data_IF_661271483300
#
_entry.id   IF_661271483300
#
_cell.length_a   1.000
_cell.length_b   1.000
_cell.length_c   1.000
_cell.angle_alpha   90.00
_cell.angle_beta   90.00
_cell.angle_gamma   90.00
#
_symmetry.space_group_name_H-M   'P 1'
#
loop_
_entity.id
_entity.type
_entity.pdbx_description
1 polymer ?
#
# COMPACT_ATOMS: atom_id res chain seq x y z
N UNK A 1 72.72 6.41 -23.88
CA UNK A 1 72.00 5.71 -23.78
C UNK A 1 70.19 6.31 -24.58
N UNK A 2 70.16 6.85 -26.03
CA UNK A 2 69.78 5.80 -26.93
C UNK A 2 68.79 4.67 -26.45
N UNK A 3 67.55 4.73 -27.00
CA UNK A 3 66.97 5.74 -28.32
C UNK A 3 66.41 4.16 -29.17
N UNK A 4 64.84 4.30 -28.93
CA UNK A 4 64.73 3.36 -30.64
C UNK A 4 63.35 3.51 -30.14
N UNK A 5 62.66 4.72 -31.53
CA UNK A 5 61.78 4.94 -32.64
C UNK A 5 61.16 3.77 -33.27
N UNK A 6 60.22 3.02 -33.92
CA UNK A 6 59.83 1.57 -34.23
C UNK A 6 59.03 2.61 -35.29
N UNK A 7 59.44 2.37 -36.67
CA UNK A 7 58.28 3.03 -37.82
C UNK A 7 57.55 2.08 -38.90
N UNK A 8 56.66 3.03 -39.06
CA UNK A 8 55.91 2.50 -40.69
C UNK A 8 56.46 1.08 -41.41
N UNK A 9 54.74 0.82 -41.91
CA UNK A 9 54.42 0.24 -42.95
C UNK A 9 53.34 0.34 -43.23
N UNK A 10 52.55 1.33 -44.53
CA UNK A 10 51.75 1.12 -45.51
C UNK A 10 51.46 -0.65 -45.85
N UNK A 11 50.53 -0.81 -46.30
CA UNK A 11 50.00 -1.30 -47.58
C UNK A 11 48.58 -1.05 -47.69
N UNK A 12 47.95 -0.46 -48.98
CA UNK A 12 47.15 0.02 -49.98
C UNK A 12 46.77 -1.22 -50.82
N UNK A 13 44.80 -1.67 -50.98
CA UNK A 13 44.41 -2.03 -52.20
C UNK A 13 42.75 -1.90 -51.70
N UNK A 14 42.08 -0.92 -52.23
CA UNK A 14 41.87 -0.99 -53.38
C UNK A 14 41.35 -1.59 -53.98
N UNK A 15 39.63 -1.64 -54.40
CA UNK A 15 39.33 -2.61 -55.61
C UNK A 15 37.96 -2.86 -55.57
N UNK A 16 36.73 -2.05 -56.61
CA UNK A 16 35.31 -2.21 -56.76
C UNK A 16 34.24 -1.89 -55.69
N UNK A 17 33.49 -1.01 -56.08
CA UNK A 17 32.02 -0.50 -56.88
C UNK A 17 31.63 -1.54 -57.54
N UNK A 18 30.01 -1.48 -56.42
CA UNK A 18 28.80 -1.28 -57.49
C UNK A 18 27.57 -0.93 -57.10
N UNK A 19 27.26 0.61 -57.40
CA UNK A 19 26.20 1.51 -57.14
C UNK A 19 24.84 -0.06 -57.61
N UNK A 20 24.05 0.16 -56.79
CA UNK A 20 22.46 -0.58 -57.39
C UNK A 20 21.63 0.38 -56.84
N UNK A 21 21.55 1.65 -57.20
CA UNK A 21 20.32 2.89 -56.86
C UNK A 21 19.10 1.80 -57.22
N UNK A 22 18.15 1.44 -55.89
CA UNK A 22 16.83 0.59 -56.66
C UNK A 22 16.28 1.70 -55.61
N UNK A 23 15.89 2.96 -56.56
CA UNK A 23 14.72 4.06 -56.03
C UNK A 23 13.42 3.10 -56.12
N UNK A 24 13.25 2.29 -54.87
CA UNK A 24 11.60 2.13 -54.65
C UNK A 24 11.31 2.90 -53.96
N UNK A 25 10.06 3.65 -54.13
CA UNK A 25 9.28 4.19 -53.30
C UNK A 25 8.50 2.75 -52.60
N UNK A 26 8.54 2.82 -51.65
CA UNK A 26 7.82 2.02 -50.87
C UNK A 26 7.10 3.06 -49.63
N UNK A 27 6.10 3.72 -49.17
CA UNK A 27 5.68 4.81 -48.64
C UNK A 27 5.51 3.67 -47.73
N UNK A 28 6.37 3.12 -46.52
CA UNK A 28 5.62 2.97 -44.95
C UNK A 28 4.98 3.86 -43.94
N UNK A 29 4.25 5.07 -44.30
CA UNK A 29 3.71 5.60 -43.88
C UNK A 29 2.57 5.06 -43.39
N UNK A 30 2.23 3.94 -43.30
CA UNK A 30 0.78 3.42 -43.12
C UNK A 30 0.85 1.95 -42.42
N UNK A 31 1.63 2.11 -41.73
CA UNK A 31 1.00 1.22 -39.99
C UNK A 31 0.73 1.66 -39.48
N UNK A 32 -0.63 2.00 -38.61
CA UNK A 32 -1.22 2.26 -37.36
C UNK A 32 -0.24 1.64 -36.60
N UNK A 33 0.19 2.27 -35.53
CA UNK A 33 0.37 1.66 -34.44
C UNK A 33 -0.06 0.69 -33.67
N UNK A 34 0.50 0.00 -33.07
CA UNK A 34 -0.54 -1.05 -31.62
C UNK A 34 -0.80 -2.03 -32.26
N UNK A 35 -1.00 -3.32 -32.73
CA UNK A 35 -1.61 -4.60 -32.58
C UNK A 35 -1.55 -4.72 -30.94
N UNK A 36 -2.19 -3.72 -30.16
CA UNK A 36 -2.78 -3.65 -28.84
C UNK A 36 -3.56 -4.79 -28.90
N UNK A 37 -3.92 -5.93 -28.53
CA UNK A 37 -4.52 -7.32 -28.74
C UNK A 37 -6.28 -6.03 -28.53
N UNK A 38 -7.04 -5.83 -29.31
CA UNK A 38 -8.58 -5.09 -29.03
C UNK A 38 -9.23 -6.17 -28.20
N UNK A 39 -9.60 -5.54 -26.90
CA UNK A 39 -10.35 -6.20 -25.62
C UNK A 39 -11.17 -7.03 -26.04
N UNK A 40 -11.42 -8.42 -26.01
CA UNK A 40 -11.95 -9.36 -26.53
C UNK A 40 -13.12 -9.27 -25.68
N UNK A 41 -14.08 -8.42 -24.97
CA UNK A 41 -14.97 -8.33 -24.10
C UNK A 41 -14.82 -7.14 -23.20
N UNK A 42 -15.57 -5.85 -24.02
CA UNK A 42 -15.87 -4.67 -22.97
C UNK A 42 -16.70 -5.04 -21.58
N UNK A 43 -16.48 -4.58 -20.70
CA UNK A 43 -17.21 -4.34 -19.55
C UNK A 43 -18.70 -3.35 -19.76
N UNK A 44 -19.93 -4.38 -19.03
CA UNK A 44 -21.18 -2.77 -19.06
C UNK A 44 -20.57 -2.07 -18.26
N UNK A 45 -21.35 -0.45 -17.92
CA UNK A 45 -21.16 0.48 -17.64
C UNK A 45 -21.49 0.22 -15.91
N UNK A 46 -21.97 -0.44 -15.81
CA UNK A 46 -22.32 -0.62 -14.13
C UNK A 46 -21.00 -1.37 -13.60
N UNK A 47 -20.58 -2.52 -13.85
CA UNK A 47 -19.44 -3.00 -13.71
C UNK A 47 -17.94 -2.23 -13.87
N UNK A 48 -17.97 -1.23 -14.66
CA UNK A 48 -16.43 -0.42 -15.21
C UNK A 48 -16.97 0.77 -13.80
N UNK A 49 -17.98 1.17 -13.59
CA UNK A 49 -17.88 2.64 -12.74
C UNK A 49 -17.96 1.66 -10.97
N UNK A 50 -18.00 1.06 -11.18
CA UNK A 50 -17.54 -0.18 -9.54
C UNK A 50 -16.06 -0.84 -9.69
N UNK A 51 -15.22 -0.62 -10.92
CA UNK A 51 -14.05 -1.55 -10.25
C UNK A 51 -13.25 -0.62 -9.52
N UNK A 52 -12.63 -1.36 -8.40
CA UNK A 52 -11.67 -1.02 -7.74
C UNK A 52 -10.54 -1.98 -7.89
N UNK A 53 -8.96 -1.64 -7.51
CA UNK A 53 -7.87 -2.54 -7.03
C UNK A 53 -7.77 -3.02 -6.17
N UNK A 54 -8.34 -2.38 -5.40
CA UNK A 54 -8.64 -2.88 -3.47
C UNK A 54 -9.19 -3.12 -3.02
N UNK A 55 -10.13 -3.56 -1.92
CA UNK A 55 -10.97 -4.07 -0.58
C UNK A 55 -11.09 -2.40 0.30
N UNK A 56 -9.47 -2.42 0.70
CA UNK A 56 -9.01 -1.28 1.47
C UNK A 56 -9.03 -0.03 0.24
N UNK A 57 -9.38 1.39 0.95
CA UNK A 57 -8.39 2.48 -0.19
C UNK A 57 -6.74 2.78 -0.53
N UNK A 58 -6.68 2.22 0.18
CA UNK A 58 -4.89 1.69 0.39
C UNK A 58 -4.30 0.75 0.05
N UNK A 59 -3.27 0.40 -0.83
CA UNK A 59 -2.46 -0.64 0.07
C UNK A 59 -1.25 -0.18 0.74
N UNK A 60 -0.62 -1.29 1.63
CA UNK A 60 0.53 -1.24 2.31
C UNK A 60 1.12 -2.25 1.59
N UNK A 61 2.78 -1.87 1.44
CA UNK A 61 3.85 -2.87 1.40
C UNK A 61 5.35 -2.28 1.42
N UNK A 62 5.96 -3.56 2.08
CA UNK A 62 7.50 -3.40 2.43
C UNK A 62 8.39 -3.43 0.89
N UNK A 63 9.42 -2.97 1.78
CA UNK A 63 10.61 -2.27 0.73
C UNK A 63 11.08 -4.31 -0.09
N UNK A 64 10.83 -3.91 -1.04
CA UNK A 64 10.96 -5.60 -1.63
C UNK A 64 10.32 -6.42 -1.93
N UNK A 65 8.95 -6.04 -1.79
CA UNK A 65 7.76 -6.67 -2.07
C UNK A 65 7.50 -6.82 -3.12
N UNK A 66 6.82 -7.35 -3.68
CA UNK A 66 5.86 -7.92 -5.21
C UNK A 66 4.42 -8.32 -4.84
N UNK A 67 3.94 -8.03 -5.65
CA UNK A 67 2.29 -8.10 -5.08
C UNK A 67 1.44 -8.00 -6.82
N UNK A 68 1.02 -8.63 -6.96
CA UNK A 68 -0.18 -8.83 -8.13
C UNK A 68 -1.41 -7.89 -7.38
N UNK A 69 -1.95 -6.94 -8.54
CA UNK A 69 -3.06 -5.89 -8.41
C UNK A 69 -3.85 -6.47 -8.93
N UNK A 70 -5.28 -6.75 -9.04
CA UNK A 70 -6.13 -7.15 -9.94
C UNK A 70 -7.78 -5.99 -9.89
N UNK A 71 -8.08 -5.66 -10.65
CA UNK A 71 -9.47 -5.46 -11.16
C UNK A 71 -10.31 -6.23 -10.47
N UNK A 72 -11.43 -5.35 -9.91
CA UNK A 72 -12.71 -6.33 -9.06
C UNK A 72 -13.77 -5.10 -8.65
N UNK A 73 -15.07 -5.92 -8.33
CA UNK A 73 -16.23 -5.48 -8.13
C UNK A 73 -15.93 -6.10 -6.48
N UNK A 74 -16.25 -4.87 -5.32
CA UNK A 74 -16.91 -5.47 -4.00
C UNK A 74 -18.58 -5.76 -4.18
N UNK A 75 -18.62 -7.12 -3.77
CA UNK A 75 -20.13 -7.41 -3.65
C UNK A 75 -20.05 -7.80 -2.30
N UNK A 76 -21.45 -7.37 -2.15
CA UNK A 76 -22.33 -8.14 -0.69
C UNK A 76 -21.46 -7.23 0.58
N UNK A 77 -20.77 -6.10 0.13
CA UNK A 77 -20.18 -5.08 0.98
C UNK A 77 -18.60 -5.72 1.40
N UNK A 78 -18.60 -6.53 1.59
CA UNK A 78 -16.93 -7.50 1.77
C UNK A 78 -16.16 -8.55 1.06
N UNK A 79 -16.91 -8.94 -0.30
CA UNK A 79 -16.48 -9.73 -1.33
C UNK A 79 -15.55 -9.07 -2.33
N UNK A 80 -14.19 -9.15 -2.28
CA UNK A 80 -13.76 -8.57 -3.79
C UNK A 80 -13.60 -9.63 -4.59
N UNK A 81 -14.73 -9.68 -5.99
CA UNK A 81 -14.60 -10.71 -6.93
C UNK A 81 -13.67 -10.31 -8.07
N UNK A 82 -12.79 -10.89 -8.64
CA UNK A 82 -12.01 -10.20 -9.78
C UNK A 82 -12.81 -9.91 -10.94
N UNK A 83 -12.39 -9.01 -11.64
CA UNK A 83 -12.69 -8.85 -13.18
C UNK A 83 -12.16 -9.06 -14.52
N UNK A 84 -12.14 -9.82 -14.95
CA UNK A 84 -11.39 -9.86 -16.10
C UNK A 84 -12.02 -8.75 -17.35
N UNK A 85 -10.50 -7.71 -17.32
CA UNK A 85 -10.80 -6.57 -18.26
C UNK A 85 -9.49 -6.49 -18.79
N UNK A 86 -8.79 -6.00 -19.59
CA UNK A 86 -7.85 -5.69 -20.86
C UNK A 86 -7.87 -4.12 -19.69
N UNK A 87 -6.29 -3.57 -19.15
CA UNK A 87 -5.97 -3.05 -18.73
C UNK A 87 -4.20 -2.38 -18.87
N UNK A 88 -4.05 -1.60 -19.34
CA UNK A 88 -2.75 -1.26 -19.14
C UNK A 88 -2.18 0.08 -17.64
N UNK A 89 -1.17 -1.19 -16.86
CA UNK A 89 -0.82 -0.62 -15.72
C UNK A 89 0.07 0.53 -15.73
N UNK A 90 -0.12 1.17 -14.55
CA UNK A 90 1.28 2.46 -14.45
C UNK A 90 1.25 2.77 -12.83
N UNK A 91 2.94 2.79 -12.46
CA UNK A 91 2.53 3.41 -11.47
C UNK A 91 3.82 4.89 -11.47
N UNK A 92 3.16 5.71 -10.63
CA UNK A 92 3.88 7.41 -10.70
C UNK A 92 3.98 7.57 -8.87
N UNK A 93 5.44 7.97 -8.11
CA UNK A 93 6.51 8.04 -9.21
C UNK A 93 7.01 6.88 -9.89
N UNK A 94 8.11 6.68 -10.76
CA UNK A 94 8.35 5.50 -11.28
C UNK A 94 9.66 5.15 -10.55
N UNK A 95 9.84 5.90 -9.70
CA UNK A 95 11.48 5.73 -8.72
C UNK A 95 11.07 5.25 -7.17
N UNK A 96 11.29 3.90 -7.36
CA UNK A 96 11.73 3.04 -5.97
C UNK A 96 10.45 2.07 -5.99
N UNK A 97 9.56 1.99 -7.81
CA UNK A 97 8.45 0.75 -7.73
C UNK A 97 8.32 0.61 -9.13
N UNK A 98 8.16 -0.70 -9.59
CA UNK A 98 8.28 -0.90 -10.81
C UNK A 98 6.57 -2.01 -11.25
N UNK A 99 6.21 -1.82 -12.21
CA UNK A 99 4.57 -2.31 -12.46
C UNK A 99 5.01 -2.63 -13.69
N UNK A 100 4.53 -4.55 -13.77
CA UNK A 100 4.48 -4.55 -15.14
C UNK A 100 3.23 -4.22 -15.83
N UNK A 101 3.29 -3.50 -16.88
CA UNK A 101 2.19 -2.93 -17.98
C UNK A 101 1.09 -3.77 -17.81
N UNK A 102 1.33 -4.82 -18.28
CA UNK A 102 0.58 -5.87 -18.75
C UNK A 102 -0.61 -6.83 -17.90
N UNK A 103 0.59 -6.96 -16.50
CA UNK A 103 -0.16 -8.48 -16.00
C UNK A 103 -0.55 -7.03 -14.53
N UNK A 104 0.15 -6.27 -13.95
CA UNK A 104 -0.42 -5.60 -13.32
C UNK A 104 0.16 -6.25 -12.15
N UNK A 105 1.76 -7.01 -12.19
CA UNK A 105 2.29 -7.10 -10.87
C UNK A 105 3.12 -6.07 -10.20
N UNK A 106 2.94 -5.19 -9.24
CA UNK A 106 4.18 -4.21 -9.27
C UNK A 106 5.12 -5.01 -8.28
N UNK A 107 5.91 -4.32 -8.14
CA UNK A 107 7.19 -4.46 -7.00
C UNK A 107 7.75 -3.09 -6.84
N UNK A 108 7.83 -3.32 -5.21
CA UNK A 108 8.86 -1.81 -4.51
C UNK A 108 10.03 -2.72 -4.03
N UNK A 109 10.79 -1.89 -4.74
CA UNK A 109 12.47 -1.58 -4.91
C UNK A 109 12.51 -1.74 -3.41
N UNK A 110 13.84 -2.86 -3.25
CA UNK A 110 14.49 -2.88 -1.73
C UNK A 110 14.72 -1.80 -1.23
N UNK A 111 15.42 -0.89 -1.63
CA UNK A 111 15.72 0.60 -1.37
C UNK A 111 14.92 1.39 -1.06
N UNK A 112 13.74 1.31 -1.67
CA UNK A 112 12.87 2.27 -1.44
C UNK A 112 12.54 2.71 0.08
N UNK A 113 12.34 4.25 0.29
CA UNK A 113 12.57 4.60 1.75
C UNK A 113 10.94 4.31 2.36
N UNK A 114 10.67 3.69 3.68
CA UNK A 114 9.86 3.79 4.51
C UNK A 114 8.93 5.47 4.17
N UNK A 115 7.61 5.48 4.14
CA UNK A 115 7.20 6.56 4.05
C UNK A 115 6.44 7.30 2.12
N UNK A 116 7.74 6.33 1.72
CA UNK A 116 7.26 6.52 0.17
C UNK A 116 5.78 6.16 -0.22
N UNK A 117 5.08 7.02 -1.43
CA UNK A 117 3.91 6.42 -1.65
C UNK A 117 3.61 6.87 -2.95
N UNK A 118 2.74 5.67 -3.46
CA UNK A 118 2.91 5.26 -4.93
C UNK A 118 1.52 5.59 -5.03
N UNK A 119 0.95 6.10 -6.54
CA UNK A 119 -0.01 5.93 -6.97
C UNK A 119 0.29 4.89 -7.76
N UNK A 120 -0.88 3.33 -8.26
CA UNK A 120 -0.59 3.29 -9.17
C UNK A 120 -1.89 2.86 -9.92
N UNK A 121 -2.28 2.81 -11.09
CA UNK A 121 -3.33 3.45 -11.54
C UNK A 121 -3.33 2.38 -12.99
N UNK A 122 -4.33 1.63 -13.15
CA UNK A 122 -5.47 1.11 -14.43
C UNK A 122 -5.79 1.41 -15.40
N UNK A 123 -5.49 2.04 -16.21
CA UNK A 123 -6.35 2.53 -17.95
C UNK A 123 -6.56 1.31 -18.14
N UNK A 124 -8.40 1.38 -17.97
CA UNK A 124 -8.97 0.36 -18.45
C UNK A 124 -9.92 0.42 -19.47
N UNK A 125 -9.41 -0.24 -20.69
CA UNK A 125 -10.09 -0.20 -21.91
C UNK A 125 -9.68 0.76 -22.89
N UNK A 126 -8.53 1.28 -22.72
CA UNK A 126 -8.00 2.03 -23.39
C UNK A 126 -9.01 3.44 -23.16
N UNK A 127 -8.57 4.29 -22.05
CA UNK A 127 -8.83 5.00 -21.49
C UNK A 127 -10.56 5.19 -21.15
N UNK A 128 -11.34 4.58 -21.07
CA UNK A 128 -13.10 4.00 -21.01
C UNK A 128 -12.91 4.73 -19.30
N UNK A 129 -12.05 3.74 -18.32
CA UNK A 129 -12.06 4.68 -17.25
C UNK A 129 -10.39 4.18 -16.72
N UNK A 130 -10.02 4.93 -15.80
CA UNK A 130 -9.06 5.26 -15.14
C UNK A 130 -9.37 4.48 -13.62
N UNK A 131 -9.05 3.65 -12.82
CA UNK A 131 -8.93 3.28 -11.55
C UNK A 131 -7.77 3.01 -10.72
N UNK A 132 -7.81 3.87 -9.48
CA UNK A 132 -5.85 4.33 -8.83
C UNK A 132 -6.24 3.87 -7.67
N UNK A 133 -5.24 3.52 -7.01
CA UNK A 133 -4.98 3.06 -5.62
C UNK A 133 -3.58 3.99 -5.25
N UNK A 134 -3.48 4.28 -3.53
CA UNK A 134 -2.36 4.48 -3.05
C UNK A 134 -1.47 3.69 -3.06
N UNK A 135 -0.39 2.92 -3.23
CA UNK A 135 0.39 2.46 -2.22
C UNK A 135 1.02 3.05 -0.95
N UNK A 136 1.28 2.49 -0.06
CA UNK A 136 2.19 3.25 1.00
C UNK A 136 3.36 2.34 1.79
N UNK A 137 4.54 2.68 1.57
CA UNK A 137 5.78 2.04 1.85
C UNK A 137 6.15 2.09 3.27
N UNK A 138 6.26 0.94 4.26
CA UNK A 138 6.65 1.23 5.85
C UNK A 138 7.44 0.12 5.49
N UNK A 139 8.43 0.14 6.67
CA UNK A 139 9.52 -0.74 7.30
C UNK A 139 8.72 -0.65 9.08
N UNK A 140 9.10 -1.79 9.68
CA UNK A 140 8.53 -2.10 10.69
C UNK A 140 9.14 -1.37 11.79
N UNK A 141 10.52 -0.88 11.34
CA UNK A 141 11.44 -0.41 12.01
C UNK A 141 11.04 1.12 12.29
N UNK A 142 10.47 1.81 10.96
CA UNK A 142 10.01 3.00 10.86
C UNK A 142 8.80 2.95 11.50
N UNK A 143 7.93 2.16 11.69
CA UNK A 143 6.59 2.07 11.86
C UNK A 143 6.13 0.86 12.45
N UNK A 144 6.50 0.78 13.97
CA UNK A 144 6.03 -0.42 14.18
C UNK A 144 4.60 -0.97 14.56
N UNK A 145 3.63 0.24 14.58
CA UNK A 145 2.62 -0.63 14.85
C UNK A 145 1.79 -0.65 13.32
N UNK A 146 1.84 -0.30 12.76
CA UNK A 146 1.36 -0.65 11.30
C UNK A 146 0.98 -2.53 11.46
N UNK A 147 -0.18 -3.02 11.57
CA UNK A 147 -0.97 -4.57 11.49
C UNK A 147 -2.24 -4.36 12.09
N UNK A 148 -2.41 -5.26 12.26
CA UNK A 148 -3.32 -5.89 13.31
C UNK A 148 -3.33 -6.12 14.88
N UNK A 149 -3.64 -5.65 15.76
CA UNK A 149 -3.50 -5.79 17.68
C UNK A 149 -4.58 -6.42 17.85
N UNK A 150 -4.76 -7.20 18.93
CA UNK A 150 -5.37 -7.61 19.84
C UNK A 150 -5.36 -7.69 21.38
N UNK A 151 -5.98 -7.03 22.10
CA UNK A 151 -6.06 -6.17 23.63
C UNK A 151 -5.95 -7.74 24.28
N UNK A 152 -5.08 -8.03 25.09
CA UNK A 152 -5.15 -8.88 26.17
C UNK A 152 -5.49 -8.39 27.82
N UNK A 153 -4.90 -7.03 28.40
CA UNK A 153 -4.78 -6.86 29.22
C UNK A 153 -4.82 -4.86 29.17
N UNK A 154 -5.65 -4.32 30.17
CA UNK A 154 -5.95 -2.80 30.58
C UNK A 154 -4.80 -2.71 31.18
N UNK A 155 -4.78 -1.49 32.36
CA UNK A 155 -3.87 -0.83 32.91
C UNK A 155 -5.04 0.00 33.92
N UNK A 156 -4.64 -0.36 35.45
CA UNK A 156 -5.52 0.26 36.47
C UNK A 156 -4.62 1.56 36.51
N UNK A 157 -5.06 2.85 36.50
CA UNK A 157 -5.28 3.76 37.07
C UNK A 157 -4.53 4.38 38.06
N UNK A 158 -3.57 5.25 38.67
CA UNK A 158 -2.20 5.19 39.58
C UNK A 158 -1.54 3.41 40.20
N UNK A 159 -2.25 2.09 39.68
CA UNK A 159 -1.34 1.28 40.27
C UNK A 159 -0.59 0.47 39.28
N UNK A 160 -1.17 0.74 37.68
CA UNK A 160 -0.58 -0.03 36.68
C UNK A 160 -0.41 -1.53 36.71
N UNK A 161 -1.41 -2.07 37.58
CA UNK A 161 -1.55 -3.56 37.54
C UNK A 161 -2.63 -4.01 36.64
N UNK A 162 -2.23 -4.96 35.84
CA UNK A 162 -3.04 -5.65 34.51
C UNK A 162 -4.47 -6.07 35.43
N UNK A 163 -5.29 -5.68 34.26
CA UNK A 163 -7.01 -5.72 34.42
C UNK A 163 -6.91 -6.74 33.18
N UNK A 164 -7.62 -7.83 33.43
CA UNK A 164 -8.26 -8.52 32.18
C UNK A 164 -9.39 -8.18 31.34
N UNK A 165 -9.46 -7.55 30.78
CA UNK A 165 -10.87 -7.06 30.34
C UNK A 165 -12.06 -7.59 29.70
N UNK A 166 -13.30 -7.70 30.60
CA UNK A 166 -14.49 -8.98 30.05
C UNK A 166 -14.64 -8.65 28.73
N UNK A 167 -14.10 -7.41 28.24
CA UNK A 167 -14.92 -7.15 26.13
C UNK A 167 -13.41 -6.64 25.79
N UNK A 168 -12.73 -7.07 25.52
CA UNK A 168 -11.56 -7.14 24.63
C UNK A 168 -11.98 -6.46 23.20
N UNK A 169 -10.63 -5.38 22.86
CA UNK A 169 -10.69 -4.89 22.02
C UNK A 169 -10.18 -5.72 21.30
N UNK A 170 -10.62 -6.53 20.12
CA UNK A 170 -10.59 -8.07 19.54
C UNK A 170 -9.28 -7.92 18.54
N UNK A 171 -9.87 -6.39 17.50
CA UNK A 171 -8.76 -5.67 16.65
C UNK A 171 -8.73 -4.19 16.70
N UNK A 172 -7.78 -3.36 17.17
CA UNK A 172 -7.04 -2.72 16.80
C UNK A 172 -5.94 -2.23 15.59
N UNK A 173 -6.37 -1.88 14.57
CA UNK A 173 -5.49 -2.12 13.34
C UNK A 173 -4.92 -0.44 12.67
N UNK A 174 -3.72 -0.51 13.03
CA UNK A 174 -2.96 0.74 12.35
C UNK A 174 -2.34 0.32 10.74
N UNK A 175 -2.62 1.21 10.39
CA UNK A 175 -2.69 1.64 8.68
C UNK A 175 -1.16 2.06 8.69
N UNK A 176 -0.37 1.75 6.85
CA UNK A 176 0.45 2.74 6.57
C UNK A 176 0.15 3.83 5.98
N UNK A 177 -0.80 3.92 5.55
CA UNK A 177 -1.33 5.77 5.76
C UNK A 177 -1.48 6.55 6.71
N UNK A 178 -1.36 6.00 7.83
CA UNK A 178 -1.50 6.84 9.06
C UNK A 178 -2.73 6.98 9.39
N UNK A 179 -3.83 5.74 8.99
CA UNK A 179 -5.71 5.57 9.76
C UNK A 179 -5.13 4.57 10.42
N UNK A 180 -6.06 4.60 11.51
CA UNK A 180 -6.86 3.19 12.87
C UNK A 180 -8.23 2.86 12.61
N UNK A 181 -8.45 1.92 12.93
CA UNK A 181 -9.25 1.56 13.73
C UNK A 181 -9.77 0.51 14.41
N UNK A 182 -10.85 0.81 15.37
CA UNK A 182 -10.79 -0.01 16.67
C UNK A 182 -12.17 -1.24 16.95
N UNK A 183 -11.98 -2.31 17.05
CA UNK A 183 -13.47 -3.36 16.72
C UNK A 183 -13.24 -4.17 17.84
N UNK A 184 -14.15 -3.96 18.75
CA UNK A 184 -14.88 -5.37 19.74
C UNK A 184 -15.29 -6.72 19.39
N UNK A 185 -16.06 -6.69 18.14
CA UNK A 185 -16.77 -7.66 18.17
C UNK A 185 -16.28 -7.43 16.69
N UNK A 186 -15.42 -8.00 15.96
CA UNK A 186 -15.24 -8.23 14.53
C UNK A 186 -16.38 -8.85 13.41
N UNK A 187 -16.51 -8.53 12.59
CA UNK A 187 -17.99 -9.47 11.47
C UNK A 187 -17.75 -8.53 10.16
N UNK A 188 -17.13 -8.99 9.40
CA UNK A 188 -16.83 -8.90 7.67
C UNK A 188 -16.32 -7.23 7.58
N UNK A 189 -16.69 -6.21 7.45
CA UNK A 189 -16.05 -5.06 7.34
C UNK A 189 -16.61 -4.15 8.56
N UNK A 190 -16.95 -4.65 9.74
CA UNK A 190 -17.01 -3.73 10.40
C UNK A 190 -16.45 -3.08 11.37
N UNK A 191 -16.29 -2.08 11.46
CA UNK A 191 -15.43 -1.17 12.30
C UNK A 191 -16.29 -0.42 13.33
N UNK A 192 -15.78 -0.46 14.93
CA UNK A 192 -16.96 0.50 15.70
C UNK A 192 -16.72 1.52 15.42
N UNK A 193 -15.19 2.31 15.44
CA UNK A 193 -14.57 3.84 14.90
C UNK A 193 -13.16 3.53 14.34
N UNK A 194 -12.93 5.13 13.85
CA UNK A 194 -11.72 5.03 12.82
C UNK A 194 -11.34 6.15 12.82
N UNK A 195 -9.91 6.62 12.64
CA UNK A 195 -9.52 8.11 12.45
C UNK A 195 -8.08 7.66 12.13
N UNK A 196 -7.25 8.93 12.18
CA UNK A 196 -5.76 8.90 12.01
C UNK A 196 -4.85 8.99 13.17
N UNK A 197 -3.60 8.46 13.13
CA UNK A 197 -2.77 8.72 13.84
C UNK A 197 -1.52 9.81 13.72
N UNK A 198 -0.95 9.59 14.52
CA UNK A 198 0.37 10.27 14.60
C UNK A 198 1.07 9.81 15.99
N UNK A 199 2.70 9.54 15.49
CA UNK A 199 3.39 8.85 16.76
C UNK A 199 4.93 9.45 16.49
N UNK A 200 5.56 9.58 17.83
CA UNK A 200 7.03 10.10 17.65
C UNK A 200 7.81 8.94 18.27
N UNK A 201 8.93 7.94 17.79
CA UNK A 201 9.37 6.44 18.29
C UNK A 201 10.47 7.27 19.56
N UNK A 202 10.99 8.48 19.17
CA UNK A 202 12.18 8.83 19.95
C UNK A 202 11.43 9.13 21.45
N UNK A 203 10.43 10.47 21.13
CA UNK A 203 9.82 10.52 22.26
C UNK A 203 8.42 9.67 23.03
N UNK A 204 8.29 8.47 22.70
CA UNK A 204 7.27 7.79 22.93
C UNK A 204 5.83 7.75 22.83
N UNK A 205 5.61 8.84 21.78
CA UNK A 205 3.93 8.86 21.94
C UNK A 205 3.33 8.91 20.98
N UNK A 206 1.99 9.14 21.02
CA UNK A 206 0.89 8.35 20.20
C UNK A 206 -0.38 9.22 20.73
N UNK A 207 -0.82 9.52 19.31
CA UNK A 207 -1.88 10.41 19.09
C UNK A 207 -3.07 10.01 18.24
N UNK A 208 -4.01 9.86 18.75
CA UNK A 208 -5.39 9.16 17.82
C UNK A 208 -6.43 10.33 17.76
N UNK A 209 -6.64 10.99 16.36
CA UNK A 209 -7.73 11.39 16.53
C UNK A 209 -9.48 11.20 15.38
N UNK A 210 -10.02 10.56 15.88
CA UNK A 210 -11.29 10.15 15.77
C UNK A 210 -11.91 10.93 14.36
N UNK A 211 -12.67 10.23 13.23
CA UNK A 211 -13.08 10.65 12.54
C UNK A 211 -14.15 10.57 11.89
N UNK A 212 -14.47 9.29 12.38
CA UNK A 212 -15.85 8.91 12.30
C UNK A 212 -15.98 7.53 13.03
N UNK A 213 -16.84 6.67 13.25
CA UNK A 213 -17.64 4.94 13.32
C UNK A 213 -18.71 5.06 13.69
N UNK A 214 -19.06 3.32 13.54
CA UNK A 214 -20.63 3.07 13.88
C UNK A 214 -20.81 3.40 15.12
N UNK A 215 -20.05 3.04 16.32
CA UNK A 215 -19.86 3.49 17.84
C UNK A 215 -18.74 4.12 17.93
N UNK A 216 -18.69 5.38 18.22
CA UNK A 216 -17.98 6.23 18.76
C UNK A 216 -17.92 6.46 20.34
N UNK A 217 -17.00 5.40 21.50
CA UNK A 217 -17.10 5.97 23.22
C UNK A 217 -17.23 7.84 23.27
N UNK A 218 -17.72 8.05 24.12
CA UNK A 218 -17.87 9.06 24.59
C UNK A 218 -16.81 9.69 25.40
N UNK A 219 -16.23 8.62 26.34
CA UNK A 219 -14.60 8.26 26.91
C UNK A 219 -13.96 8.45 26.86
N UNK A 220 -13.50 8.13 24.57
CA UNK A 220 -11.80 8.08 24.84
C UNK A 220 -11.36 9.27 24.87
N UNK A 221 -9.91 8.62 25.11
CA UNK A 221 -8.90 9.43 25.69
C UNK A 221 -7.37 8.81 24.51
N UNK A 222 -7.41 9.71 23.13
CA UNK A 222 -6.72 8.92 22.35
C UNK A 222 -5.29 9.30 22.37
N UNK A 223 -4.89 10.26 23.16
CA UNK A 223 -3.50 11.04 23.34
C UNK A 223 -2.77 10.40 24.30
N UNK A 224 -1.03 10.00 24.27
CA UNK A 224 -0.63 8.94 25.33
C UNK A 224 0.33 8.83 25.14
N UNK A 225 1.05 7.45 25.37
CA UNK A 225 2.79 6.94 25.36
C UNK A 225 2.53 5.51 24.84
N UNK A 226 3.67 5.39 23.79
CA UNK A 226 4.06 3.82 23.52
C UNK A 226 4.90 2.82 23.14
N UNK A 227 4.91 2.10 23.22
CA UNK A 227 6.05 1.31 24.06
C UNK A 227 5.80 -0.51 22.89
N UNK A 228 6.42 -0.97 22.32
CA UNK A 228 7.09 -1.59 21.89
C UNK A 228 7.46 -2.75 22.44
N UNK A 229 7.53 -3.58 23.31
CA UNK A 229 8.21 -4.28 24.15
C UNK A 229 9.28 -5.44 23.61
N UNK A 230 10.03 -6.04 24.39
CA UNK A 230 11.26 -7.23 24.01
C UNK A 230 10.44 -8.13 23.09
N UNK A 231 9.45 -8.99 23.80
CA UNK A 231 8.08 -9.62 23.32
C UNK A 231 7.40 -9.15 21.85
N UNK A 232 7.96 -7.72 21.57
CA UNK A 232 6.76 -7.70 20.64
C UNK A 232 5.59 -7.23 20.94
N UNK A 233 4.90 -6.94 21.55
CA UNK A 233 3.41 -6.24 22.45
C UNK A 233 3.68 -5.12 22.22
N UNK A 234 2.48 -4.49 22.07
CA UNK A 234 2.14 -3.06 22.17
C UNK A 234 1.73 -2.50 23.79
N UNK A 235 2.19 -1.61 24.09
CA UNK A 235 1.64 -1.05 25.53
C UNK A 235 1.67 0.11 25.25
N UNK A 236 0.43 0.66 25.19
CA UNK A 236 -0.09 1.77 25.70
C UNK A 236 -0.74 2.27 26.64
N UNK A 237 0.09 3.78 27.17
CA UNK A 237 -0.09 4.19 28.77
C UNK A 237 -0.82 5.62 28.42
N UNK A 238 -1.45 5.63 29.68
CA UNK A 238 -1.76 7.18 29.35
C UNK A 238 -2.78 7.38 28.24
N UNK A 239 -3.44 6.67 27.95
CA UNK A 239 -4.41 6.55 26.84
C UNK A 239 -5.73 5.68 27.07
N UNK A 240 -7.10 5.73 26.76
CA UNK A 240 -8.28 5.22 26.89
C UNK A 240 -9.02 4.64 25.36
N UNK A 241 -9.03 3.62 24.93
CA UNK A 241 -9.54 3.36 23.55
C UNK A 241 -11.10 3.59 23.52
N UNK A 242 -11.52 4.29 25.04
CA UNK A 242 -13.34 4.13 25.37
C UNK A 242 -13.59 2.99 25.63
N UNK A 243 -14.55 2.78 26.24
CA UNK A 243 -15.97 1.68 26.71
C UNK A 243 -16.88 1.32 25.88
N UNK A 244 -16.74 -0.33 25.03
CA UNK A 244 -17.59 -0.84 24.43
C UNK A 244 -19.00 -0.64 24.27
N UNK A 245 -19.98 -1.04 23.25
CA UNK A 245 -21.61 -0.30 23.01
C UNK A 245 -21.73 -0.95 24.46
N UNK A 246 -22.70 -0.22 25.38
CA UNK A 246 -23.06 -1.06 26.33
C UNK A 246 -22.37 -1.66 27.21
N UNK A 247 -21.10 -1.00 27.25
CA UNK A 247 -20.28 -1.53 29.01
C UNK A 247 -20.50 -0.39 29.71
N UNK A 248 -20.08 -0.73 30.97
CA UNK A 248 -20.04 -0.52 31.98
C UNK A 248 -18.95 -0.10 32.71
N UNK A 249 -17.88 -0.83 32.14
CA UNK A 249 -16.31 -0.75 32.94
C UNK A 249 -16.00 0.65 33.06
N UNK A 250 -15.25 1.29 34.39
CA UNK A 250 -14.68 2.53 34.33
C UNK A 250 -13.46 2.50 33.37
N UNK A 251 -12.84 3.69 32.84
CA UNK A 251 -11.90 3.94 32.10
C UNK A 251 -10.64 3.63 32.60
N UNK A 252 -9.51 3.19 32.15
CA UNK A 252 -8.49 2.65 32.66
C UNK A 252 -7.68 3.41 31.79
N UNK A 253 -5.84 3.51 32.09
CA UNK A 253 -5.11 4.33 31.71
C UNK A 253 -3.62 3.90 30.57
N UNK A 254 -4.61 2.42 30.16
CA UNK A 254 -3.09 2.01 29.13
C UNK A 254 -4.07 0.29 28.70
N UNK A 255 -3.37 0.16 28.07
CA UNK A 255 -3.50 -1.44 27.03
C UNK A 255 -2.29 -2.16 27.05
N UNK A 256 -2.55 -3.11 26.86
CA UNK A 256 -1.63 -4.58 26.33
C UNK A 256 -1.97 -4.86 24.84
N UNK A 257 -1.29 -4.84 23.86
CA UNK A 257 -1.63 -5.83 22.84
C UNK A 257 -0.63 -6.91 21.96
N UNK A 258 -1.33 -7.70 21.92
CA UNK A 258 -0.55 -8.94 21.04
C UNK A 258 -0.84 -8.62 19.33
N UNK A 259 0.21 -9.13 18.72
CA UNK A 259 -0.08 -9.52 17.13
C UNK A 259 -1.53 -10.88 16.42
#
# INVERSE_FOLDING_TARGET
MAGRRIPILLISLLILLTMVACTSLCSWDWLPFGLGGACRKTLDQETLDRLRLSMEPTVQMKPGETRQLLLGVVECCYVFEPVDACATWSVSPSNGATIDEDTGVLTVDADTQSGAVFTVTADVEEGRRLVSVEVHVYTTEANPLVGNWREEYQFACETWQEVTPDEPIRELQFRADGTFSVTWYPFEIYRDYWGSYRYDLEEGTLDLTIDGGNYVPQDVDGGGYLEIDDQGRLLLRDLWLGTPDGGTAASLCGHRFVR
#
